data_IF_135055995160
#
_entry.id   IF_135055995160
#
_cell.length_a   1.000
_cell.length_b   1.000
_cell.length_c   1.000
_cell.angle_alpha   90.00
_cell.angle_beta   90.00
_cell.angle_gamma   90.00
#
_symmetry.space_group_name_H-M   'P 1'
#
loop_
_entity.id
_entity.type
_entity.pdbx_description
1 polymer ?
#
# COMPACT_ATOMS: atom_id res chain seq x y z
N UNK A 1 62.09 -62.32 -26.90
CA UNK A 1 61.19 -63.16 -27.65
C UNK A 1 59.79 -63.67 -26.56
N UNK A 2 58.64 -63.34 -26.98
CA UNK A 2 57.54 -63.72 -26.51
C UNK A 2 57.14 -63.15 -25.26
N UNK A 3 55.89 -62.58 -24.50
CA UNK A 3 54.77 -62.38 -24.09
C UNK A 3 53.37 -61.57 -24.46
N UNK A 4 52.93 -61.67 -25.34
CA UNK A 4 51.29 -62.17 -24.91
C UNK A 4 50.87 -61.36 -24.01
N UNK A 5 49.59 -60.88 -24.93
CA UNK A 5 48.09 -60.44 -24.42
C UNK A 5 47.75 -60.05 -23.13
N UNK A 6 47.17 -58.87 -23.23
CA UNK A 6 45.97 -58.98 -22.71
C UNK A 6 44.89 -57.50 -23.11
N UNK A 7 43.85 -58.03 -23.94
CA UNK A 7 42.58 -56.80 -24.15
C UNK A 7 41.93 -56.89 -22.91
N UNK A 8 41.64 -55.68 -22.27
CA UNK A 8 40.94 -54.99 -21.54
C UNK A 8 40.24 -53.66 -21.93
N UNK A 9 39.18 -54.54 -22.48
CA UNK A 9 37.81 -53.18 -23.03
C UNK A 9 37.07 -52.86 -21.11
N UNK A 10 37.30 -51.71 -20.99
CA UNK A 10 36.49 -50.87 -19.83
C UNK A 10 36.75 -49.86 -20.14
N UNK A 11 35.06 -49.18 -20.80
CA UNK A 11 34.23 -48.04 -21.09
C UNK A 11 34.35 -47.64 -19.43
N UNK A 12 34.51 -46.47 -19.03
CA UNK A 12 33.93 -46.06 -17.56
C UNK A 12 33.64 -44.34 -18.73
N UNK A 13 32.26 -44.41 -18.62
CA UNK A 13 31.24 -43.00 -18.23
C UNK A 13 32.24 -42.44 -17.26
N UNK A 14 32.55 -41.03 -17.71
CA UNK A 14 33.49 -40.26 -16.84
C UNK A 14 31.96 -39.19 -16.75
N UNK A 15 31.02 -39.21 -16.01
CA UNK A 15 30.18 -38.88 -15.43
C UNK A 15 30.61 -36.85 -14.80
N UNK A 16 30.48 -36.00 -15.69
CA UNK A 16 30.29 -34.83 -15.68
C UNK A 16 29.39 -34.58 -14.63
N UNK A 17 29.49 -34.06 -13.37
CA UNK A 17 29.42 -33.50 -12.53
C UNK A 17 28.30 -32.29 -12.76
N UNK A 18 27.24 -32.21 -13.10
CA UNK A 18 26.97 -30.77 -13.34
C UNK A 18 25.75 -30.11 -12.05
N UNK A 19 26.61 -29.45 -11.11
CA UNK A 19 25.64 -29.22 -10.02
C UNK A 19 25.10 -28.29 -10.58
N UNK A 20 23.99 -28.64 -10.84
CA UNK A 20 23.04 -28.13 -11.05
C UNK A 20 22.55 -26.59 -9.89
N UNK A 21 23.10 -25.89 -9.90
CA UNK A 21 22.35 -24.48 -9.09
C UNK A 21 20.88 -24.60 -9.49
N UNK A 22 20.27 -25.51 -8.77
CA UNK A 22 18.65 -25.28 -8.72
C UNK A 22 18.53 -24.01 -8.23
N UNK A 23 18.25 -23.22 -9.33
CA UNK A 23 17.54 -21.40 -8.37
C UNK A 23 17.13 -21.90 -7.12
N UNK A 24 17.28 -21.06 -5.98
CA UNK A 24 16.47 -20.65 -5.27
C UNK A 24 15.02 -20.09 -5.74
N UNK A 25 14.17 -21.12 -5.91
CA UNK A 25 12.65 -20.67 -6.15
C UNK A 25 12.28 -19.88 -5.72
N UNK A 26 13.00 -18.67 -5.81
CA UNK A 26 12.01 -17.32 -4.70
C UNK A 26 10.70 -17.56 -4.51
N UNK A 27 10.04 -18.10 -3.81
CA UNK A 27 8.71 -18.00 -3.21
C UNK A 27 8.29 -16.21 -3.99
N UNK A 28 7.13 -16.46 -4.90
CA UNK A 28 6.59 -15.12 -5.30
C UNK A 28 6.34 -14.63 -4.37
N UNK A 29 6.26 -13.15 -4.24
CA UNK A 29 5.82 -12.16 -3.19
C UNK A 29 4.69 -12.37 -2.52
N UNK A 30 3.34 -12.89 -3.07
CA UNK A 30 2.42 -13.45 -3.12
C UNK A 30 2.50 -14.54 -1.84
N UNK A 31 3.51 -15.31 -1.95
CA UNK A 31 3.57 -16.81 -1.32
C UNK A 31 4.07 -16.32 0.08
N UNK A 32 5.01 -15.27 -0.17
CA UNK A 32 5.25 -14.66 1.08
C UNK A 32 4.25 -14.08 1.57
N UNK A 33 3.41 -13.03 0.82
CA UNK A 33 2.35 -12.46 1.78
C UNK A 33 1.38 -13.37 2.41
N UNK A 34 1.64 -14.68 2.11
CA UNK A 34 0.74 -15.86 2.72
C UNK A 34 1.19 -16.66 3.72
N UNK A 35 2.43 -17.23 3.32
CA UNK A 35 2.74 -17.64 4.46
C UNK A 35 3.77 -16.83 5.91
N UNK A 36 3.63 -15.70 5.36
CA UNK A 36 3.61 -14.48 6.75
C UNK A 36 2.35 -14.24 7.51
N UNK A 37 1.23 -14.72 6.58
CA UNK A 37 0.02 -14.50 7.27
C UNK A 37 -0.82 -13.22 7.28
N UNK A 38 -0.51 -12.58 5.86
CA UNK A 38 -1.36 -11.26 5.79
C UNK A 38 -2.16 -11.36 4.94
N UNK A 39 -2.43 -12.99 4.29
CA UNK A 39 -4.00 -13.09 4.27
C UNK A 39 -4.82 -13.06 5.23
N UNK A 40 -4.73 -13.12 6.56
CA UNK A 40 -5.39 -13.44 7.32
C UNK A 40 -6.09 -11.96 7.89
N UNK A 41 -5.60 -10.95 7.73
CA UNK A 41 -6.42 -9.60 7.84
C UNK A 41 -6.98 -9.12 6.77
N UNK A 42 -5.75 -9.15 5.43
CA UNK A 42 -5.95 -8.38 4.34
C UNK A 42 -6.22 -9.52 3.32
N UNK A 43 -6.94 -8.79 2.08
CA UNK A 43 -7.69 -8.81 0.72
C UNK A 43 -7.07 -8.07 0.04
N UNK A 44 -6.35 -9.35 -1.35
CA UNK A 44 -5.59 -9.00 -2.58
C UNK A 44 -6.33 -8.99 -3.66
N UNK A 45 -7.44 -10.08 -3.88
CA UNK A 45 -8.27 -9.66 -4.83
C UNK A 45 -9.62 -8.76 -4.72
N UNK A 46 -9.34 -8.49 -5.67
CA UNK A 46 -9.84 -6.68 -6.26
C UNK A 46 -10.65 -7.40 -7.54
N UNK A 47 -12.43 -6.95 -7.69
CA UNK A 47 -12.83 -5.53 -6.82
C UNK A 47 -13.22 -5.77 -5.45
N UNK A 48 -13.30 -5.14 -4.66
CA UNK A 48 -14.05 -5.44 -3.08
C UNK A 48 -15.30 -5.62 -3.47
N UNK A 49 -16.04 -6.92 -2.52
CA UNK A 49 -16.96 -7.69 -2.82
C UNK A 49 -17.96 -7.14 -1.44
N UNK A 50 -17.77 -6.34 -0.51
CA UNK A 50 -18.60 -6.01 0.75
C UNK A 50 -19.95 -5.79 -0.12
N UNK A 51 -21.14 -6.12 0.75
CA UNK A 51 -22.59 -5.62 0.39
C UNK A 51 -23.03 -4.86 1.12
N UNK A 52 -22.93 -5.41 2.49
CA UNK A 52 -23.51 -4.76 3.92
C UNK A 52 -22.32 -4.08 4.76
N UNK A 53 -22.97 -3.71 5.94
CA UNK A 53 -21.98 -3.12 7.13
C UNK A 53 -21.52 -3.84 7.75
N UNK A 54 -21.92 -5.70 7.84
CA UNK A 54 -22.26 -6.60 8.56
C UNK A 54 -20.86 -7.30 7.98
N UNK A 55 -20.72 -7.65 6.33
CA UNK A 55 -19.85 -7.48 5.83
C UNK A 55 -17.94 -7.10 6.00
N UNK A 56 -18.39 -5.39 6.57
CA UNK A 56 -16.91 -4.69 6.24
C UNK A 56 -16.38 -5.08 7.99
N UNK A 57 -17.25 -5.18 8.41
CA UNK A 57 -17.37 -4.98 10.38
C UNK A 57 -16.81 -6.68 10.31
N UNK A 58 -16.29 -7.14 9.69
CA UNK A 58 -15.92 -8.64 9.48
C UNK A 58 -14.62 -8.96 9.53
N UNK A 59 -14.59 -7.67 8.77
CA UNK A 59 -13.00 -7.96 8.37
C UNK A 59 -12.14 -7.40 9.09
N UNK A 60 -11.06 -8.01 9.29
CA UNK A 60 -9.80 -7.91 10.33
C UNK A 60 -8.57 -6.67 9.73
N UNK A 61 -9.16 -6.05 8.34
CA UNK A 61 -8.34 -5.49 7.94
C UNK A 61 -8.31 -4.72 6.41
N UNK A 62 -7.61 -3.69 6.27
CA UNK A 62 -8.15 -2.63 5.08
C UNK A 62 -7.95 -3.67 3.51
N UNK A 63 -8.74 -3.42 2.34
CA UNK A 63 -8.41 -4.04 0.93
C UNK A 63 -7.03 -3.56 0.33
N UNK A 64 -6.25 -3.93 0.07
CA UNK A 64 -4.61 -4.00 -0.56
C UNK A 64 -4.89 -4.52 -1.77
N UNK A 65 -6.00 -5.10 -2.51
CA UNK A 65 -6.32 -5.41 -4.39
C UNK A 65 -6.14 -4.30 -5.38
N UNK A 66 -5.56 -3.05 -4.77
CA UNK A 66 -5.51 -1.76 -4.95
C UNK A 66 -4.15 -0.57 -4.61
N UNK A 67 -3.19 -1.78 -3.79
CA UNK A 67 -2.39 -1.17 -3.08
C UNK A 67 -0.92 -0.49 -3.71
N UNK A 68 -0.50 -0.93 -5.34
CA UNK A 68 -0.05 -0.28 -6.17
C UNK A 68 -0.69 1.21 -6.65
N UNK A 69 -1.63 1.32 -6.86
CA UNK A 69 -2.18 2.36 -6.81
C UNK A 69 -2.17 3.36 -5.78
N UNK A 70 -2.53 2.88 -5.01
CA UNK A 70 -2.45 3.91 -3.61
C UNK A 70 -0.97 4.26 -3.33
N UNK A 71 -0.03 3.82 -3.07
CA UNK A 71 1.02 3.72 -1.75
C UNK A 71 2.13 3.74 -3.04
N UNK A 72 2.79 4.82 -2.18
CA UNK A 72 4.31 4.83 -2.66
C UNK A 72 5.32 3.70 -2.40
N UNK A 73 6.12 3.26 -3.42
CA UNK A 73 7.02 1.58 -3.47
C UNK A 73 8.17 1.83 -2.27
N UNK A 74 8.16 3.58 -2.31
CA UNK A 74 9.56 3.67 -1.07
C UNK A 74 8.89 3.83 0.19
N UNK A 75 8.38 3.94 0.78
CA UNK A 75 7.34 3.96 1.69
C UNK A 75 6.40 2.79 2.48
N UNK A 76 6.05 1.73 1.19
CA UNK A 76 5.88 0.78 1.38
C UNK A 76 6.68 -0.01 1.95
N UNK A 77 8.07 -0.32 1.19
CA UNK A 77 8.81 -1.22 1.53
C UNK A 77 9.63 -0.48 2.84
N UNK A 78 9.64 0.39 3.66
CA UNK A 78 9.73 1.32 4.99
C UNK A 78 9.24 1.07 5.53
N UNK A 79 7.95 0.98 5.31
CA UNK A 79 6.58 0.15 6.20
C UNK A 79 6.27 -1.08 6.60
N UNK A 80 6.65 -2.21 5.87
CA UNK A 80 6.75 -3.32 5.96
C UNK A 80 8.16 -3.87 7.09
N UNK A 81 9.11 -3.15 6.96
CA UNK A 81 10.00 -3.39 8.02
C UNK A 81 10.20 -3.05 9.23
N UNK A 82 9.25 -1.57 9.24
CA UNK A 82 9.13 -0.58 10.78
C UNK A 82 7.57 -0.29 10.91
N UNK A 83 6.95 -1.04 10.91
CA UNK A 83 5.32 -0.70 10.87
C UNK A 83 4.59 0.69 11.92
N UNK A 84 4.28 1.43 11.44
CA UNK A 84 3.32 2.75 12.51
C UNK A 84 2.23 2.31 12.42
N UNK A 85 1.58 2.79 13.09
CA UNK A 85 -0.13 3.11 13.38
C UNK A 85 -0.42 3.95 12.59
N UNK A 86 -1.20 3.28 11.12
CA UNK A 86 -2.08 4.53 10.45
C UNK A 86 -3.27 5.26 10.86
N UNK A 87 -4.12 4.12 11.61
CA UNK A 87 -5.36 4.84 12.23
C UNK A 87 -5.03 5.03 13.88
N UNK A 88 -5.92 6.03 13.50
CA UNK A 88 -5.43 6.04 15.40
C UNK A 88 -5.98 4.69 16.58
N UNK A 89 -7.56 4.89 16.14
CA UNK A 89 -7.99 3.44 16.42
C UNK A 89 -8.07 2.44 15.57
N UNK A 90 -8.57 1.11 16.36
CA UNK A 90 -8.07 -0.10 15.48
C UNK A 90 -9.12 0.18 14.03
N UNK A 91 -8.79 -1.24 13.31
CA UNK A 91 -9.77 -1.14 11.88
C UNK A 91 -10.97 -1.66 12.60
N UNK A 92 -12.10 -1.13 12.03
CA UNK A 92 -13.53 -0.85 12.67
C UNK A 92 -13.84 -0.40 14.01
N UNK A 93 -13.25 0.01 14.42
CA UNK A 93 -13.43 0.61 16.12
C UNK A 93 -13.21 2.02 16.21
N UNK A 94 -14.83 2.31 16.80
CA UNK A 94 -14.72 4.00 16.98
C UNK A 94 -14.68 4.07 18.67
N UNK A 95 -13.57 3.39 19.75
CA UNK A 95 -13.60 3.15 20.80
C UNK A 95 -12.01 2.93 21.27
N UNK A 96 -11.53 2.12 20.59
CA UNK A 96 -10.38 1.42 21.08
C UNK A 96 -9.12 1.58 20.26
N UNK A 97 -7.98 2.52 21.03
CA UNK A 97 -7.24 2.95 20.55
C UNK A 97 -6.23 1.75 19.68
N UNK A 98 -5.57 2.12 18.74
CA UNK A 98 -4.89 1.17 18.17
C UNK A 98 -3.64 1.40 18.65
N UNK A 99 -3.17 -0.25 19.15
CA UNK A 99 -1.80 0.38 19.87
C UNK A 99 -0.55 -0.42 18.98
N UNK A 100 -0.92 -0.53 18.03
CA UNK A 100 0.31 -0.78 16.41
C UNK A 100 0.31 -2.32 16.93
N UNK A 101 1.07 -2.91 16.67
CA UNK A 101 1.50 -4.46 16.38
C UNK A 101 0.75 -5.15 15.40
N UNK A 102 1.40 -4.33 14.36
CA UNK A 102 1.08 -4.97 12.52
C UNK A 102 2.82 -5.53 12.74
N UNK A 103 2.61 -6.84 12.00
CA UNK A 103 3.66 -7.51 12.03
C UNK A 103 4.77 -7.34 10.63
N UNK A 104 6.15 -6.80 11.44
CA UNK A 104 7.19 -6.35 10.95
C UNK A 104 7.55 -7.67 9.83
N UNK A 105 7.62 -7.26 8.62
CA UNK A 105 8.99 -8.06 7.61
C UNK A 105 10.60 -7.62 7.51
N UNK A 106 11.40 -8.51 7.77
CA UNK A 106 12.78 -8.63 7.68
C UNK A 106 13.69 -9.13 6.54
N UNK A 107 14.89 -8.49 5.95
CA UNK A 107 15.23 -8.68 5.13
C UNK A 107 14.63 -8.63 3.93
N UNK A 108 14.65 -10.20 2.78
CA UNK A 108 14.23 -10.09 1.26
C UNK A 108 12.80 -9.95 1.40
N UNK A 109 12.11 -10.37 3.02
CA UNK A 109 10.53 -10.59 2.75
C UNK A 109 9.69 -9.13 2.56
N UNK A 110 10.52 -8.14 2.90
CA UNK A 110 9.76 -6.67 2.67
C UNK A 110 9.53 -6.15 1.50
N UNK A 111 11.09 -6.66 0.72
CA UNK A 111 10.82 -6.70 -0.73
C UNK A 111 10.48 -7.63 -1.71
N UNK A 112 10.53 -8.39 -1.27
CA UNK A 112 9.22 -9.27 -2.22
C UNK A 112 7.55 -8.83 -1.73
N UNK A 113 7.10 -9.23 -0.85
CA UNK A 113 5.64 -8.37 -0.64
C UNK A 113 5.48 -7.00 -1.17
N UNK A 114 6.36 -6.14 -1.05
CA UNK A 114 6.33 -4.57 -1.30
C UNK A 114 6.19 -4.55 -2.94
N UNK A 115 6.70 -5.33 -3.60
CA UNK A 115 6.80 -5.47 -4.75
C UNK A 115 5.41 -6.34 -5.20
N UNK A 116 4.78 -7.27 -4.93
CA UNK A 116 3.91 -8.31 -5.14
C UNK A 116 2.66 -6.84 -5.26
N UNK A 117 2.56 -6.12 -3.75
CA UNK A 117 1.86 -5.38 -3.43
C UNK A 117 1.62 -4.39 -4.49
N UNK A 118 2.99 -3.80 -5.14
CA UNK A 118 2.80 -2.70 -6.27
C UNK A 118 2.49 -3.04 -7.34
N UNK A 119 2.06 -4.22 -7.85
CA UNK A 119 1.57 -4.98 -8.74
C UNK A 119 0.36 -4.79 -8.85
N UNK A 120 -0.38 -4.97 -7.65
CA UNK A 120 -1.83 -4.34 -7.72
C UNK A 120 -2.55 -3.36 -8.10
N UNK A 121 -3.20 -3.03 -8.55
CA UNK A 121 -2.66 -1.54 -9.64
C UNK A 121 -4.57 -1.78 -10.12
N UNK A 122 -5.22 -0.77 -9.91
CA UNK A 122 -6.63 -0.02 -10.76
C UNK A 122 -6.03 0.18 -12.15
N UNK A 123 -6.59 -0.18 -13.36
CA UNK A 123 -6.68 0.74 -14.63
C UNK A 123 -7.20 1.97 -14.30
N UNK A 124 -6.49 2.82 -15.18
CA UNK A 124 -6.58 4.55 -15.08
C UNK A 124 -6.18 4.63 -13.49
N UNK A 125 -5.67 4.42 -12.69
CA UNK A 125 -4.98 5.10 -11.95
C UNK A 125 -3.35 5.28 -11.87
N UNK A 126 -2.81 5.65 -12.38
CA UNK A 126 -1.76 6.37 -12.98
C UNK A 126 -0.83 5.85 -11.64
N UNK A 127 0.52 5.76 -11.55
CA UNK A 127 1.68 5.58 -10.33
C UNK A 127 1.88 6.89 -10.11
N UNK A 128 2.61 6.57 -8.46
CA UNK A 128 2.81 8.20 -8.24
C UNK A 128 3.90 8.80 -8.88
N UNK A 129 3.85 9.92 -8.90
CA UNK A 129 5.14 10.95 -9.58
C UNK A 129 5.94 11.02 -8.71
N UNK A 130 7.49 11.03 -9.04
CA UNK A 130 8.11 11.43 -8.23
C UNK A 130 8.60 12.33 -7.22
N UNK A 131 9.20 12.04 -6.42
CA UNK A 131 9.21 13.14 -5.10
C UNK A 131 9.14 14.95 -5.36
N UNK A 132 10.35 14.76 -6.53
CA UNK A 132 10.77 16.56 -6.92
C UNK A 132 9.48 16.75 -7.96
N UNK A 133 8.43 15.99 -8.24
CA UNK A 133 7.04 16.55 -8.92
C UNK A 133 6.21 16.98 -8.66
N UNK A 134 6.11 16.51 -6.93
CA UNK A 134 5.01 16.75 -6.28
C UNK A 134 4.63 18.76 -6.33
N UNK A 135 5.43 19.21 -5.90
CA UNK A 135 5.49 20.16 -6.99
C UNK A 135 4.77 21.20 -8.01
N UNK A 136 4.44 20.09 -8.86
CA UNK A 136 4.18 20.40 -10.17
C UNK A 136 2.57 20.13 -9.80
N UNK A 137 2.48 18.84 -8.71
CA UNK A 137 0.66 18.81 -9.04
C UNK A 137 -0.35 20.41 -9.09
N UNK A 138 -1.08 20.05 -9.72
CA UNK A 138 -1.87 21.59 -10.16
C UNK A 138 -3.10 21.05 -8.77
N UNK A 139 -3.47 22.61 -8.93
CA UNK A 139 -4.53 23.15 -8.13
C UNK A 139 -4.29 24.48 -7.08
N UNK A 140 -5.12 24.74 -6.23
CA UNK A 140 -4.35 26.15 -5.29
C UNK A 140 -5.12 25.42 -3.78
N UNK A 141 -3.62 25.14 -3.17
CA UNK A 141 -3.51 24.81 -1.80
C UNK A 141 -4.27 25.86 -0.70
N UNK A 142 -4.95 26.93 -0.86
CA UNK A 142 -5.57 27.59 -0.11
C UNK A 142 -7.02 26.74 -0.37
N UNK A 143 -7.43 26.89 -1.66
CA UNK A 143 -8.83 26.52 -2.22
C UNK A 143 -8.81 24.86 -1.05
N UNK A 144 -8.23 24.23 -1.64
CA UNK A 144 -8.00 22.76 -0.96
C UNK A 144 -7.93 22.68 0.47
N UNK A 145 -7.26 23.83 1.57
CA UNK A 145 -7.21 23.71 2.70
C UNK A 145 -9.04 24.02 2.85
N UNK A 146 -9.75 25.50 2.45
CA UNK A 146 -10.70 25.34 2.67
C UNK A 146 -11.62 24.31 2.44
N UNK A 147 -11.64 23.64 1.25
CA UNK A 147 -12.57 22.59 1.05
C UNK A 147 -12.41 21.51 2.34
N UNK A 148 -11.30 21.51 2.75
CA UNK A 148 -10.55 19.80 3.90
C UNK A 148 -11.51 20.37 5.13
N UNK A 149 -11.42 21.87 5.47
CA UNK A 149 -11.50 22.18 6.74
C UNK A 149 -13.04 22.89 6.98
N UNK A 150 -13.63 23.12 5.78
CA UNK A 150 -15.15 24.38 6.08
C UNK A 150 -15.94 23.75 5.18
N UNK A 151 -16.07 22.98 3.42
CA UNK A 151 -16.76 23.12 3.16
C UNK A 151 -17.04 21.11 2.95
N UNK A 152 -15.93 20.74 3.23
CA UNK A 152 -16.39 18.96 3.89
C UNK A 152 -15.23 19.07 4.63
N UNK A 153 -15.76 18.18 5.97
CA UNK A 153 -15.55 18.30 7.36
C UNK A 153 -14.14 17.00 7.36
N UNK A 154 -13.12 17.31 5.82
CA UNK A 154 -12.47 16.20 6.45
C UNK A 154 -11.67 16.27 7.41
N UNK A 155 -10.92 17.23 7.90
CA UNK A 155 -10.45 16.87 9.10
C UNK A 155 -10.84 16.99 10.25
N UNK A 156 -12.56 16.51 10.35
CA UNK A 156 -13.57 16.13 11.42
C UNK A 156 -13.37 14.66 11.30
N UNK A 157 -12.85 13.76 10.63
CA UNK A 157 -12.69 12.45 10.71
C UNK A 157 -11.10 12.49 10.70
N UNK A 158 -10.00 12.80 9.74
CA UNK A 158 -8.84 12.24 9.98
C UNK A 158 -7.91 13.60 10.35
N UNK A 159 -6.77 12.90 11.11
CA UNK A 159 -5.59 13.41 11.93
C UNK A 159 -4.47 14.32 10.81
N UNK A 160 -4.02 15.37 10.65
CA UNK A 160 -3.09 16.39 9.85
C UNK A 160 -2.66 17.41 10.27
N UNK A 161 -1.64 17.45 9.35
CA UNK A 161 -0.70 18.25 10.21
C UNK A 161 -1.18 19.99 10.03
N UNK A 162 -1.42 20.62 10.68
CA UNK A 162 -1.87 21.96 11.21
C UNK A 162 -0.97 23.27 11.89
N UNK A 163 0.00 23.88 11.11
CA UNK A 163 1.16 24.85 11.66
C UNK A 163 1.96 23.84 12.36
N UNK A 164 2.37 23.71 13.39
CA UNK A 164 2.93 23.51 14.48
C UNK A 164 2.75 22.14 15.59
N UNK A 165 1.31 21.85 15.01
CA UNK A 165 0.46 20.64 15.89
C UNK A 165 0.22 19.41 14.78
N UNK A 166 -0.23 18.93 15.15
CA UNK A 166 -1.15 17.50 14.73
C UNK A 166 -2.62 17.50 15.38
N UNK A 167 -3.73 17.74 14.25
CA UNK A 167 -5.11 18.19 15.23
C UNK A 167 -5.75 17.16 14.15
N UNK A 168 -7.39 17.29 14.00
CA UNK A 168 -7.94 16.62 13.51
C UNK A 168 -8.53 15.26 14.13
N UNK A 169 -9.82 14.42 13.16
CA UNK A 169 -10.40 13.51 13.90
C UNK A 169 -9.65 11.85 13.70
N UNK A 170 -10.52 11.27 14.99
CA UNK A 170 -9.30 9.90 14.98
C UNK A 170 -10.30 9.00 14.14
N UNK A 171 -11.41 8.93 13.49
CA UNK A 171 -11.78 7.98 13.11
C UNK A 171 -11.60 7.51 11.73
N UNK A 172 -11.08 8.65 11.03
CA UNK A 172 -10.25 8.15 9.64
C UNK A 172 -8.73 7.75 10.15
N UNK A 173 -7.95 7.15 8.70
CA UNK A 173 -6.88 6.87 8.37
C UNK A 173 -5.92 8.64 9.22
N UNK A 174 -4.79 8.59 9.47
CA UNK A 174 -4.03 9.54 9.84
C UNK A 174 -3.51 9.88 8.39
N UNK A 175 -3.68 11.58 7.86
CA UNK A 175 -2.95 11.76 6.85
C UNK A 175 -1.91 12.94 6.92
N UNK A 176 -1.27 12.40 8.28
CA UNK A 176 0.62 12.98 8.63
C UNK A 176 1.08 12.19 7.90
N UNK A 177 1.84 12.59 7.34
CA UNK A 177 3.19 12.61 6.45
C UNK A 177 2.32 12.01 4.82
N UNK A 178 1.05 12.31 4.30
CA UNK A 178 0.78 12.01 3.60
C UNK A 178 1.96 11.40 2.08
N UNK A 179 2.30 12.94 2.12
CA UNK A 179 3.17 13.19 1.15
C UNK A 179 4.11 11.84 0.61
N UNK A 180 4.57 10.92 1.88
CA UNK A 180 5.19 10.32 1.67
C UNK A 180 5.03 8.86 1.12
N UNK A 181 3.60 8.55 1.73
CA UNK A 181 3.04 7.16 1.80
C UNK A 181 2.19 7.27 0.89
N UNK A 182 1.28 8.25 0.08
CA UNK A 182 0.19 8.45 -1.03
C UNK A 182 0.68 8.68 -2.12
N UNK A 183 -0.20 8.49 -3.03
CA UNK A 183 0.48 8.56 -4.55
C UNK A 183 -1.64 9.77 -4.88
N UNK A 184 -0.78 10.71 -5.19
CA UNK A 184 -1.57 12.05 -5.62
C UNK A 184 -2.72 11.60 -6.31
N UNK A 185 -2.64 10.16 -7.43
CA UNK A 185 -3.60 10.15 -8.19
C UNK A 185 -4.37 9.76 -8.00
N UNK A 186 -4.14 8.50 -6.89
CA UNK A 186 -5.10 7.17 -6.24
C UNK A 186 -6.09 8.35 -4.98
N UNK A 187 -5.24 9.39 -4.58
CA UNK A 187 -6.32 10.65 -3.79
C UNK A 187 -7.38 11.11 -4.60
N UNK A 188 -7.11 11.16 -5.79
CA UNK A 188 -8.08 11.70 -6.55
C UNK A 188 -9.19 11.34 -7.19
N UNK A 189 -8.59 9.65 -7.77
CA UNK A 189 -9.69 8.80 -8.10
C UNK A 189 -10.37 8.11 -7.11
N UNK A 190 -9.73 8.16 -5.94
CA UNK A 190 -10.81 7.43 -4.52
C UNK A 190 -11.73 8.89 -3.75
N UNK A 191 -11.56 10.12 -4.35
CA UNK A 191 -12.54 11.13 -4.14
C UNK A 191 -13.25 11.53 -5.45
N UNK A 192 -13.02 11.14 -6.61
CA UNK A 192 -13.90 11.15 -6.99
C UNK A 192 -15.33 9.49 -7.45
N UNK A 193 -14.52 8.58 -6.88
CA UNK A 193 -15.12 7.65 -6.78
C UNK A 193 -14.70 6.84 -5.64
N UNK A 194 -15.44 6.79 -4.49
CA UNK A 194 -14.33 5.91 -3.45
C UNK A 194 -15.23 4.21 -3.12
N UNK A 195 -16.63 4.42 -4.00
CA UNK A 195 -17.21 2.88 -4.19
C UNK A 195 -16.72 2.13 -5.02
N UNK A 196 -15.91 2.58 -5.94
CA UNK A 196 -15.54 1.52 -6.87
C UNK A 196 -13.64 0.57 -5.99
N UNK A 197 -13.73 1.56 -4.87
CA UNK A 197 -12.21 0.89 -4.35
C UNK A 197 -13.04 0.26 -2.89
N UNK A 198 -13.70 0.81 -2.30
CA UNK A 198 -14.27 0.27 -0.84
C UNK A 198 -15.93 0.29 -1.02
N UNK A 199 -16.69 -0.80 -1.55
CA UNK A 199 -18.57 -0.39 -1.62
C UNK A 199 -19.50 -0.20 -0.21
N UNK A 200 -19.09 -0.59 0.61
CA UNK A 200 -19.11 -0.23 2.14
C UNK A 200 -17.74 0.50 2.78
N UNK A 201 -18.04 1.98 3.27
CA UNK A 201 -16.99 2.57 3.76
C UNK A 201 -17.56 3.55 5.10
N UNK A 202 -16.78 4.54 5.80
CA UNK A 202 -17.13 5.06 6.17
C UNK A 202 -16.58 6.77 6.10
N UNK A 203 -15.97 6.99 4.89
CA UNK A 203 -15.59 8.09 4.07
C UNK A 203 -16.88 8.27 3.07
N UNK A 204 -17.08 9.50 2.92
CA UNK A 204 -18.30 9.91 2.13
C UNK A 204 -17.99 9.74 0.89
N UNK A 205 -19.20 9.90 -0.52
CA UNK A 205 -18.98 9.59 -1.65
C UNK A 205 -18.62 11.42 -2.10
N UNK A 206 -17.68 11.80 -2.57
CA UNK A 206 -17.79 12.71 -2.77
C UNK A 206 -18.06 13.70 -4.94
N UNK A 207 -18.15 11.86 -5.41
CA UNK A 207 -19.03 12.14 -6.62
C UNK A 207 -20.19 13.16 -6.69
N UNK A 208 -19.96 13.97 -7.72
CA UNK A 208 -21.43 14.95 -7.93
C UNK A 208 -21.15 16.11 -6.71
N UNK A 209 -20.52 16.03 -6.08
CA UNK A 209 -20.49 17.17 -5.03
C UNK A 209 -18.91 17.97 -4.70
N UNK A 210 -18.22 17.21 -5.44
CA UNK A 210 -16.92 18.10 -5.25
C UNK A 210 -16.76 18.29 -7.13
N UNK A 211 -16.30 19.16 -7.77
CA UNK A 211 -16.02 19.33 -9.28
C UNK A 211 -14.36 18.67 -8.51
N UNK A 212 -13.80 18.55 -10.31
CA UNK A 212 -12.61 17.84 -10.27
C UNK A 212 -11.99 19.24 -9.91
N UNK A 213 -11.82 20.58 -9.82
CA UNK A 213 -11.17 21.18 -9.21
C UNK A 213 -11.25 21.49 -7.71
N UNK A 214 -11.69 21.23 -7.42
CA UNK A 214 -11.54 20.81 -6.04
C UNK A 214 -11.20 19.73 -5.25
N UNK A 215 -11.03 18.55 -6.32
CA UNK A 215 -10.53 17.38 -5.85
C UNK A 215 -9.19 17.76 -6.17
N UNK A 216 -8.72 18.22 -7.22
CA UNK A 216 -7.48 18.73 -7.12
C UNK A 216 -6.77 19.40 -6.22
N UNK A 217 -7.54 20.37 -5.74
CA UNK A 217 -7.04 21.37 -4.84
C UNK A 217 -6.86 20.52 -3.39
N UNK A 218 -8.02 19.86 -3.08
CA UNK A 218 -7.76 19.06 -1.69
C UNK A 218 -6.56 18.07 -1.79
N UNK A 219 -6.57 17.24 -3.20
CA UNK A 219 -5.20 16.21 -3.57
C UNK A 219 -3.98 17.08 -3.04
N UNK A 220 -3.79 18.79 -3.48
CA UNK A 220 -2.72 19.62 -3.63
C UNK A 220 -2.23 20.05 -2.07
N UNK A 221 -3.50 20.01 -1.31
CA UNK A 221 -3.30 20.43 0.34
C UNK A 221 -2.46 19.54 0.81
N UNK A 222 -3.61 18.14 0.94
CA UNK A 222 -2.55 16.94 1.04
C UNK A 222 -1.35 16.46 0.84
N UNK A 223 -0.63 16.55 -0.06
CA UNK A 223 0.47 16.52 -0.35
C UNK A 223 1.47 17.73 -0.14
N UNK A 224 1.16 18.58 0.51
CA UNK A 224 1.70 19.02 1.66
C UNK A 224 1.84 18.77 2.60
N UNK A 225 1.78 17.68 2.97
CA UNK A 225 1.69 17.09 4.63
C UNK A 225 3.01 15.91 4.29
N UNK A 226 4.09 16.87 4.70
CA UNK A 226 5.21 16.04 5.21
C UNK A 226 5.25 15.67 6.40
N UNK A 227 6.46 14.52 6.70
CA UNK A 227 6.74 14.23 8.30
C UNK A 227 6.77 15.05 9.34
N UNK A 228 6.75 14.20 10.43
CA UNK A 228 7.05 15.43 11.61
C UNK A 228 8.40 15.56 11.18
N UNK A 229 8.97 16.50 11.59
CA UNK A 229 10.49 17.06 11.68
C UNK A 229 10.76 16.12 12.74
N UNK A 230 11.92 14.87 12.80
CA UNK A 230 12.68 14.00 14.04
C UNK A 230 12.90 15.34 14.94
#
# INVERSE_FOLDING_TARGET
>A
MRFVSALFLSAAMGAALLMSMAGVSKAGGADVFKSKGCAACHYTDGPAKEKTIADQLAKKGPELWYAGSKFRPEWLGAWLADPKPIRPYKYNSLTEKNAGGHPKLSGGDAGQVKDFLMGLTVKGVAAAPPMKDIKKIKGKKIKGKLTFTKKQPCSGCHLYPARKKVTGGFTGPSLVNAVARLNPNWIQAYMENSKAFKPVKDMPNFAGILSKADIRNVTKFIMSFKPKAK
#
